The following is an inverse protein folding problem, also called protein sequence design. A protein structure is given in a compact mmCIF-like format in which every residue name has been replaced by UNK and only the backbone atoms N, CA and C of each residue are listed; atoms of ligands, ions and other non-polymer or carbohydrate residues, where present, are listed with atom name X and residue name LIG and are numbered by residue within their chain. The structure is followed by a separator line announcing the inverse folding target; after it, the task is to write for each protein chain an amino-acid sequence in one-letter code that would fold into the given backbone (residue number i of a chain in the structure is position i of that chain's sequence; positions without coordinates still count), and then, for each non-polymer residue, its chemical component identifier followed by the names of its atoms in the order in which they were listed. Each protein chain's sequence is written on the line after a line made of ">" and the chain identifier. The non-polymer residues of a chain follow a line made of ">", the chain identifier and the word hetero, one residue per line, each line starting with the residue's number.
data_IF_341934595846
#
_entry.id   IF_341934595846
#
_cell.length_a   1.000
_cell.length_b   1.000
_cell.length_c   1.000
_cell.angle_alpha   90.00
_cell.angle_beta   90.00
_cell.angle_gamma   90.00
#
_symmetry.space_group_name_H-M   'P 1'
#
loop_
_entity.id
_entity.type
_entity.pdbx_description
1 polymer ?
#
# COMPACT_ATOMS: atom_id res chain seq x y z
N UNK A 1 2.67 25.44 8.90
CA UNK A 1 3.20 25.58 7.52
C UNK A 1 2.10 25.10 6.61
N UNK A 2 1.91 24.45 6.33
CA UNK A 2 0.83 23.97 5.40
C UNK A 2 -0.81 24.63 5.58
N UNK A 3 -1.03 24.58 7.07
CA UNK A 3 -2.59 25.15 7.01
C UNK A 3 -2.68 26.50 7.52
N UNK A 4 -1.19 27.42 7.77
CA UNK A 4 -1.31 28.73 7.20
C UNK A 4 -1.20 29.18 5.82
N UNK A 5 -0.94 28.20 5.25
CA UNK A 5 -0.55 28.71 3.70
C UNK A 5 -1.79 28.28 3.08
N UNK A 6 -2.60 26.79 3.56
CA UNK A 6 -3.83 26.97 3.18
C UNK A 6 -5.36 27.91 3.77
N UNK A 7 -5.31 28.35 4.67
CA UNK A 7 -5.93 29.67 5.56
C UNK A 7 -5.57 30.65 4.38
N UNK A 8 -4.06 31.44 4.02
CA UNK A 8 -3.67 32.18 3.38
C UNK A 8 -4.60 32.31 1.97
N UNK A 9 -4.28 31.26 1.71
CA UNK A 9 -4.77 30.66 -0.08
C UNK A 9 -5.82 30.87 -0.16
N UNK A 10 -7.08 30.36 0.59
CA UNK A 10 -8.35 30.00 0.56
C UNK A 10 -9.32 30.98 1.06
N UNK A 11 -8.74 31.70 1.58
CA UNK A 11 -9.61 33.53 2.47
C UNK A 11 -10.73 33.62 2.88
N UNK A 12 -10.97 32.68 3.19
CA UNK A 12 -12.49 32.47 4.06
C UNK A 12 -12.71 33.89 4.86
N UNK A 13 -13.97 34.32 4.77
CA UNK A 13 -14.19 35.13 6.04
C UNK A 13 -14.58 34.82 7.60
N UNK A 14 -14.77 33.77 7.31
CA UNK A 14 -14.85 32.93 8.40
C UNK A 14 -14.49 31.54 8.72
N UNK A 15 -13.64 31.07 9.71
CA UNK A 15 -12.27 29.54 9.52
C UNK A 15 -13.40 28.74 10.74
N UNK A 16 -14.32 28.39 10.45
CA UNK A 16 -14.38 26.86 11.43
C UNK A 16 -13.71 25.66 11.07
N UNK A 17 -12.27 25.63 11.91
CA UNK A 17 -11.22 24.42 11.50
C UNK A 17 -11.39 23.20 12.31
N UNK A 18 -12.10 22.10 11.48
CA UNK A 18 -11.50 20.97 11.97
C UNK A 18 -10.31 20.28 12.23
N UNK A 19 -9.42 19.92 13.04
CA UNK A 19 -8.72 19.09 13.13
C UNK A 19 -8.81 17.83 13.92
N UNK A 20 -8.38 16.70 13.09
CA UNK A 20 -8.52 15.30 13.33
C UNK A 20 -7.90 14.70 13.53
N UNK A 21 -7.24 13.59 14.17
CA UNK A 21 -6.42 12.94 14.24
C UNK A 21 -5.95 12.16 13.12
N UNK A 22 -4.73 11.87 12.62
CA UNK A 22 -4.24 11.35 11.53
C UNK A 22 -4.43 9.67 12.26
N UNK A 23 -4.55 9.37 13.43
CA UNK A 23 -5.06 7.94 13.99
C UNK A 23 -5.97 7.34 13.28
N UNK A 24 -6.30 6.14 12.79
CA UNK A 24 -7.43 5.03 12.41
C UNK A 24 -7.17 3.93 12.84
N UNK A 25 -8.40 4.33 14.51
CA UNK A 25 -8.43 3.27 14.96
C UNK A 25 -9.02 2.11 14.74
N UNK A 26 -9.46 1.96 13.51
CA UNK A 26 -9.86 0.53 12.88
C UNK A 26 -9.00 -0.12 12.01
N UNK A 27 -8.00 0.50 11.55
CA UNK A 27 -6.66 -0.08 11.06
C UNK A 27 -6.08 -1.13 11.99
N UNK A 28 -6.26 -2.20 11.94
CA UNK A 28 -4.99 -3.00 12.59
C UNK A 28 -3.88 -3.24 11.74
N UNK A 29 -2.56 -2.70 12.05
CA UNK A 29 -1.05 -2.53 11.39
C UNK A 29 -0.30 -3.80 11.87
N UNK A 30 0.12 -4.40 10.92
CA UNK A 30 1.40 -5.55 11.43
C UNK A 30 2.59 -5.29 10.46
N UNK A 31 3.81 -5.50 11.26
CA UNK A 31 4.66 -6.15 10.69
C UNK A 31 5.05 -7.22 10.83
N UNK A 32 5.65 -7.93 10.15
CA UNK A 32 6.06 -9.36 10.03
C UNK A 32 7.42 -9.60 9.29
N UNK A 33 8.22 -10.51 9.88
CA UNK A 33 9.65 -11.04 8.66
C UNK A 33 8.92 -11.40 7.38
N UNK A 34 9.63 -11.33 6.15
CA UNK A 34 9.34 -12.46 5.51
C UNK A 34 9.59 -14.17 5.50
N UNK A 35 9.32 -14.96 5.61
CA UNK A 35 9.46 -16.23 5.83
C UNK A 35 9.23 -16.65 4.18
N UNK A 36 8.06 -17.70 4.12
CA UNK A 36 7.70 -17.89 2.77
C UNK A 36 6.58 -17.00 2.82
N UNK A 37 6.85 -15.69 1.78
CA UNK A 37 5.96 -14.47 1.53
C UNK A 37 4.38 -15.48 0.96
N UNK A 38 4.89 -15.93 -0.34
CA UNK A 38 3.34 -16.58 -0.90
C UNK A 38 2.36 -17.08 0.43
N UNK A 39 3.33 -17.89 1.19
CA UNK A 39 2.28 -18.67 2.31
C UNK A 39 1.77 -17.82 3.26
N UNK A 40 2.55 -16.59 3.67
CA UNK A 40 2.05 -15.64 4.56
C UNK A 40 0.91 -14.97 3.53
N UNK A 41 1.14 -14.18 2.61
CA UNK A 41 -0.44 -13.73 1.80
C UNK A 41 -1.36 -14.75 1.91
N UNK A 42 -1.02 -15.67 1.77
CA UNK A 42 -2.28 -16.52 1.43
C UNK A 42 -3.23 -17.15 3.30
N UNK A 43 -2.19 -17.24 3.93
CA UNK A 43 -2.85 -17.33 5.63
C UNK A 43 -3.57 -16.17 5.38
N UNK A 44 -3.15 -14.56 4.63
CA UNK A 44 -4.04 -13.44 5.00
C UNK A 44 -5.29 -13.70 4.15
N UNK A 45 -5.19 -14.27 3.13
CA UNK A 45 -6.54 -14.20 2.51
C UNK A 45 -7.44 -15.18 3.14
N UNK A 46 -6.83 -16.22 3.84
CA UNK A 46 -8.26 -17.35 4.78
C UNK A 46 -8.61 -16.46 5.38
N UNK A 47 -7.85 -15.88 6.43
CA UNK A 47 -8.59 -14.74 7.30
C UNK A 47 -9.64 -13.91 6.91
N UNK A 48 -9.38 -13.28 5.33
CA UNK A 48 -10.16 -12.64 4.73
C UNK A 48 -10.68 -13.12 3.81
N UNK A 49 -11.30 -14.33 4.01
CA UNK A 49 -11.81 -15.13 3.03
C UNK A 49 -13.14 -14.15 2.17
N UNK A 50 -13.32 -14.19 1.06
CA UNK A 50 -14.82 -13.03 0.20
C UNK A 50 -14.64 -12.06 1.05
N UNK A 51 -13.83 -11.23 1.20
CA UNK A 51 -13.11 -10.04 1.39
C UNK A 51 -12.53 -8.97 0.19
N UNK A 52 -12.60 -8.06 -0.28
CA UNK A 52 -11.63 -7.04 -0.89
C UNK A 52 -10.58 -6.55 -0.08
N UNK A 53 -9.30 -6.98 -1.02
CA UNK A 53 -8.06 -6.47 -0.42
C UNK A 53 -6.72 -6.09 -1.28
N UNK A 54 -6.34 -5.54 -1.20
CA UNK A 54 -4.85 -4.69 -2.34
C UNK A 54 -4.08 -5.39 -1.63
N UNK A 55 -3.18 -5.83 -2.51
CA UNK A 55 -1.56 -6.25 -2.23
C UNK A 55 -0.47 -5.38 -3.33
N UNK A 56 0.30 -4.65 -2.45
CA UNK A 56 1.11 -3.81 -2.94
C UNK A 56 2.88 -4.62 -3.41
N UNK A 57 3.38 -4.88 -4.74
CA UNK A 57 4.60 -5.56 -4.90
C UNK A 57 5.58 -4.28 -5.54
N UNK A 58 6.30 -4.30 -5.35
CA UNK A 58 7.55 -3.86 -5.51
C UNK A 58 7.79 -3.49 -7.10
N UNK A 59 7.23 -4.71 -8.16
CA UNK A 59 7.67 -4.50 -9.53
C UNK A 59 6.33 -5.10 -10.19
N UNK A 60 6.85 -4.88 -11.14
CA UNK A 60 5.58 -5.10 -12.73
C UNK A 60 5.53 -7.24 -12.39
N UNK A 61 6.90 -7.43 -12.71
CA UNK A 61 7.26 -9.23 -12.64
C UNK A 61 6.51 -9.77 -11.43
N UNK A 62 6.88 -9.55 -10.01
CA UNK A 62 5.98 -9.50 -9.17
C UNK A 62 4.38 -9.65 -9.37
N UNK A 63 4.07 -8.55 -9.24
CA UNK A 63 2.39 -8.04 -9.59
C UNK A 63 2.29 -9.29 -10.60
N UNK A 64 2.51 -9.46 -11.80
CA UNK A 64 2.03 -10.74 -12.86
C UNK A 64 2.45 -12.27 -11.95
N UNK A 65 3.87 -12.38 -11.82
CA UNK A 65 3.90 -13.50 -11.02
C UNK A 65 2.71 -13.95 -9.82
N UNK A 66 2.80 -13.03 -8.68
CA UNK A 66 1.42 -13.41 -7.85
C UNK A 66 0.46 -13.64 -7.89
N UNK A 67 -0.17 -12.27 -8.80
CA UNK A 67 -1.79 -12.73 -9.22
C UNK A 67 -1.88 -13.72 -10.48
N UNK A 68 -1.22 -14.62 -10.99
CA UNK A 68 -1.44 -15.71 -11.40
C UNK A 68 -0.78 -17.11 -10.38
N UNK A 69 -0.02 -16.49 -9.59
CA UNK A 69 0.13 -17.66 -8.29
C UNK A 69 -1.81 -17.54 -7.58
N UNK A 70 -2.36 -16.52 -7.15
CA UNK A 70 -3.37 -16.87 -6.60
C UNK A 70 -4.60 -16.83 -7.60
N UNK A 71 -4.48 -16.24 -8.65
CA UNK A 71 -5.65 -17.00 -9.57
C UNK A 71 -5.42 -18.86 -9.88
N UNK A 72 -4.80 -19.29 -10.18
CA UNK A 72 -3.84 -20.80 -10.43
C UNK A 72 -4.75 -21.22 -9.00
N UNK A 73 -5.10 -20.51 -7.89
CA UNK A 73 -5.48 -21.42 -6.39
C UNK A 73 -7.07 -20.89 -6.17
N UNK A 74 -7.44 -20.28 -7.30
CA UNK A 74 -8.96 -19.64 -7.51
C UNK A 74 -9.56 -18.35 -6.63
N UNK A 75 -8.06 -17.99 -6.12
CA UNK A 75 -8.51 -16.49 -5.96
C UNK A 75 -9.17 -15.71 -6.62
N UNK A 76 -9.58 -14.76 -6.74
CA UNK A 76 -10.66 -13.91 -7.53
C UNK A 76 -9.75 -12.74 -7.69
N UNK A 77 -8.70 -12.87 -7.99
CA UNK A 77 -7.46 -11.37 -8.38
C UNK A 77 -7.56 -10.57 -10.12
N UNK A 78 -6.45 -9.95 -9.54
CA UNK A 78 -6.35 -9.03 -10.97
C UNK A 78 -4.93 -8.16 -10.92
N UNK A 79 -4.34 -8.30 -11.56
CA UNK A 79 -3.51 -7.44 -12.07
C UNK A 79 -3.21 -5.79 -12.00
N UNK A 80 -2.74 -4.78 -11.78
CA UNK A 80 -2.64 -3.94 -12.20
C UNK A 80 -1.06 -2.98 -11.89
N UNK A 81 -0.22 -2.67 -12.44
CA UNK A 81 0.77 -1.73 -12.86
C UNK A 81 0.26 -1.39 -14.53
N UNK A 82 1.45 -0.08 -14.26
CA UNK A 82 1.60 0.61 -15.58
C UNK A 82 2.17 -0.04 -16.99
N UNK A 83 3.04 -1.18 -17.02
CA UNK A 83 2.49 -2.61 -18.15
C UNK A 83 1.68 -3.13 -18.91
N UNK A 84 0.31 -2.81 -18.21
CA UNK A 84 -0.42 -3.13 -18.75
C UNK A 84 -0.94 -2.05 -19.40
N UNK A 85 -1.63 -2.90 -20.71
CA UNK A 85 -2.81 -1.69 -21.45
C UNK A 85 -3.96 -1.12 -20.68
N UNK A 86 -4.02 0.06 -21.40
CA UNK A 86 -4.96 1.33 -20.52
C UNK A 86 -6.44 0.50 -20.03
N UNK A 87 -7.16 -0.13 -21.20
CA UNK A 87 -7.80 -1.06 -21.22
C UNK A 87 -8.50 -1.68 -20.36
N UNK A 88 -7.27 -2.81 -20.13
CA UNK A 88 -7.39 -3.83 -18.98
C UNK A 88 -7.07 -3.20 -18.14
N UNK A 89 -6.00 -2.23 -17.65
CA UNK A 89 -6.37 -1.20 -16.32
C UNK A 89 -7.74 -0.59 -15.94
N UNK A 90 -8.23 -0.30 -16.67
CA UNK A 90 -9.58 0.23 -16.38
C UNK A 90 -10.22 -0.70 -16.06
N UNK A 91 -10.44 -1.82 -16.96
CA UNK A 91 -11.48 -3.00 -16.76
C UNK A 91 -11.25 -4.08 -15.33
N UNK A 92 -9.57 -4.30 -15.06
CA UNK A 92 -9.28 -4.23 -13.63
C UNK A 92 -9.93 -3.55 -12.27
N UNK A 93 -9.68 -2.29 -12.74
CA UNK A 93 -10.23 -1.46 -11.72
C UNK A 93 -11.25 -1.48 -11.56
N UNK A 94 -12.43 -1.35 -12.55
CA UNK A 94 -13.75 -1.27 -12.08
C UNK A 94 -14.18 -2.83 -11.81
N UNK A 95 -13.64 -3.59 -11.89
CA UNK A 95 -14.22 -5.37 -11.55
C UNK A 95 -13.74 -5.13 -9.90
N UNK A 96 -12.94 -4.74 -9.66
CA UNK A 96 -12.41 -4.43 -8.21
C UNK A 96 -13.18 -3.29 -7.24
N UNK A 97 -13.78 -2.22 -8.36
CA UNK A 97 -14.53 -1.14 -7.60
C UNK A 97 -15.85 -1.80 -7.23
N UNK A 98 -16.52 -2.66 -7.87
CA UNK A 98 -18.18 -2.64 -7.99
C UNK A 98 -18.05 -4.87 -7.86
N UNK A 99 -16.98 -5.01 -7.09
CA UNK A 99 -16.66 -6.16 -6.09
C UNK A 99 -17.36 -7.78 -6.99
N UNK A 100 -16.44 -7.55 -8.37
CA UNK A 100 -16.55 -8.44 -9.34
C UNK A 100 -15.32 -9.17 -9.13
N UNK A 101 -13.93 -8.23 -8.77
CA UNK A 101 -12.88 -8.87 -8.21
C UNK A 101 -12.74 -8.63 -6.98
N UNK A 102 -11.74 -9.58 -6.31
CA UNK A 102 -12.07 -9.56 -4.54
C UNK A 102 -10.40 -8.66 -3.99
N UNK A 103 -9.56 -8.92 -4.89
CA UNK A 103 -7.89 -9.28 -4.51
C UNK A 103 -7.41 -8.29 -5.93
N UNK A 104 -6.77 -6.49 -5.99
CA UNK A 104 -5.89 -6.00 -6.40
C UNK A 104 -4.22 -6.44 -6.32
N UNK A 105 -3.62 -7.26 -7.28
CA UNK A 105 -1.74 -6.93 -7.29
C UNK A 105 -1.77 -6.08 -7.57
N UNK A 106 -0.97 -5.11 -6.94
CA UNK A 106 -0.55 -4.09 -7.99
C UNK A 106 1.05 -3.66 -7.68
N UNK A 107 1.44 -2.81 -8.16
CA UNK A 107 2.40 -1.40 -8.42
C UNK A 107 1.77 -0.40 -7.33
N UNK A 108 2.68 0.52 -7.07
CA UNK A 108 2.19 1.83 -6.18
C UNK A 108 1.32 2.45 -6.95
N UNK A 109 0.98 2.47 -8.70
CA UNK A 109 0.32 2.75 -9.57
C UNK A 109 -0.85 3.05 -9.16
N UNK A 110 -1.55 1.78 -8.68
CA UNK A 110 -2.87 1.29 -8.29
C UNK A 110 -3.10 2.73 -6.74
N UNK A 111 -3.83 3.54 -7.18
CA UNK A 111 -3.95 4.25 -6.10
C UNK A 111 -4.71 5.78 -6.00
N UNK A 112 -3.88 6.23 -7.12
CA UNK A 112 -5.02 7.80 -7.00
C UNK A 112 -6.68 7.74 -8.05
N UNK A 113 -7.24 8.21 -6.97
CA UNK A 113 -9.14 7.94 -7.75
C UNK A 113 -9.47 6.62 -7.21
N UNK A 114 -9.07 5.97 -6.27
CA UNK A 114 -9.37 4.39 -5.99
C UNK A 114 -10.47 5.07 -5.19
N UNK A 115 -11.86 4.59 -4.95
CA UNK A 115 -12.83 4.90 -3.69
C UNK A 115 -13.56 3.80 -3.65
N UNK A 116 -13.02 2.97 -3.04
CA UNK A 116 -13.40 1.80 -2.56
C UNK A 116 -13.67 1.69 -0.89
N UNK A 117 -14.92 1.71 -0.18
CA UNK A 117 -14.57 2.17 1.07
C UNK A 117 -15.04 0.65 1.76
N UNK A 118 -15.07 -0.52 1.06
CA UNK A 118 -15.06 -1.91 2.66
C UNK A 118 -14.00 -2.72 1.52
N UNK A 119 -12.51 -2.09 1.46
CA UNK A 119 -11.55 -3.08 1.65
C UNK A 119 -11.03 -3.08 2.94
N UNK A 120 -10.60 -4.76 3.24
CA UNK A 120 -10.79 -5.53 4.74
C UNK A 120 -9.16 -5.75 4.50
N UNK A 121 -8.08 -5.76 3.89
CA UNK A 121 -6.74 -5.82 4.10
C UNK A 121 -5.69 -5.09 2.85
N UNK A 122 -4.65 -4.73 3.60
CA UNK A 122 -3.81 -4.15 2.62
C UNK A 122 -2.19 -5.14 2.95
N UNK A 123 -2.09 -5.72 2.00
CA UNK A 123 -0.75 -6.38 2.41
C UNK A 123 0.35 -5.46 1.52
N UNK A 124 1.13 -5.64 2.45
CA UNK A 124 2.92 -5.45 1.41
C UNK A 124 3.92 -6.20 1.30
N UNK A 125 3.72 -6.64 0.19
CA UNK A 125 4.27 -7.61 -0.45
C UNK A 125 6.01 -7.34 -0.38
N UNK A 126 6.39 -6.12 -0.34
CA UNK A 126 7.54 -5.76 -0.36
C UNK A 126 7.43 -4.42 0.29
N UNK A 127 9.24 -3.95 1.16
CA UNK A 127 8.98 -2.87 1.87
C UNK A 127 8.54 -1.32 1.12
N UNK A 128 7.55 -0.64 1.49
CA UNK A 128 7.78 0.36 0.55
C UNK A 128 8.79 1.65 0.61
N UNK A 129 9.11 2.50 -0.17
CA UNK A 129 10.09 3.31 -0.49
C UNK A 129 10.17 4.23 0.78
N UNK A 130 8.74 5.03 1.35
CA UNK A 130 8.70 5.87 2.39
C UNK A 130 7.16 5.43 3.63
N UNK A 131 7.57 6.32 4.51
CA UNK A 131 6.60 6.02 5.42
C UNK A 131 5.46 6.42 4.78
N UNK A 132 5.34 7.79 4.07
CA UNK A 132 4.43 8.84 3.91
C UNK A 132 3.48 8.16 2.65
N UNK A 133 4.19 7.22 1.45
CA UNK A 133 3.90 5.87 0.86
C UNK A 133 2.87 4.90 1.26
N UNK A 134 3.78 4.74 2.63
CA UNK A 134 2.94 3.85 3.33
C UNK A 134 2.03 3.85 3.84
N UNK A 135 1.86 4.81 4.64
CA UNK A 135 0.76 5.45 5.02
C UNK A 135 -0.38 5.57 4.27
N UNK A 136 -0.16 6.22 2.96
CA UNK A 136 -1.33 6.38 2.06
C UNK A 136 -1.86 5.45 1.48
N UNK A 137 -1.13 4.42 1.38
CA UNK A 137 -1.51 2.83 0.71
C UNK A 137 -2.42 2.24 1.54
N UNK A 138 -2.16 2.17 3.38
CA UNK A 138 -2.62 1.63 3.98
C UNK A 138 -4.23 2.22 4.16
N UNK A 139 -4.36 3.75 4.23
CA UNK A 139 -5.32 4.68 3.84
C UNK A 139 -6.42 4.20 2.79
N UNK A 140 -5.82 3.11 2.42
CA UNK A 140 -7.37 2.64 1.84
C UNK A 140 -8.20 1.98 2.16
N UNK A 141 -7.79 1.03 3.16
CA UNK A 141 -8.52 0.16 4.10
C UNK A 141 -9.20 0.84 4.69
N UNK A 142 -10.60 0.27 5.22
CA UNK A 142 -11.85 0.27 6.02
C UNK A 142 -12.11 1.95 5.81
N UNK A 143 -12.00 2.48 4.73
CA UNK A 143 -12.73 3.87 4.84
C UNK A 143 -14.04 4.01 5.15
N UNK A 144 -14.73 3.32 5.12
CA UNK A 144 -16.43 2.65 6.07
C UNK A 144 -16.20 2.58 7.24
N UNK A 145 -14.78 2.70 8.00
CA UNK A 145 -14.75 2.32 9.34
C UNK A 145 -14.97 1.31 10.07
N UNK A 146 -15.13 -0.02 9.08
CA UNK A 146 -15.04 -0.85 9.72
C UNK A 146 -13.33 -1.56 9.51
N UNK A 147 -13.06 -2.36 10.74
CA UNK A 147 -12.10 -3.14 11.22
C UNK A 147 -11.35 -3.61 9.79
N UNK A 148 -9.84 -3.47 9.75
CA UNK A 148 -8.92 -3.39 8.67
C UNK A 148 -8.01 -3.71 9.22
N UNK A 149 -7.18 -4.99 8.40
CA UNK A 149 -5.84 -5.30 8.43
C UNK A 149 -4.73 -4.70 7.40
N UNK A 150 -3.81 -4.62 7.98
CA UNK A 150 -2.43 -3.61 7.39
C UNK A 150 -1.31 -4.53 7.59
N UNK A 151 -0.82 -5.49 6.49
CA UNK A 151 0.12 -6.32 6.68
C UNK A 151 1.14 -6.17 5.82
N UNK A 152 2.98 -5.47 6.56
CA UNK A 152 3.97 -5.28 6.03
C UNK A 152 4.64 -6.28 6.38
N UNK A 153 5.35 -7.13 4.80
CA UNK A 153 6.34 -8.16 4.66
C UNK A 153 7.35 -7.64 4.94
N UNK A 154 8.34 -7.42 6.22
CA UNK A 154 9.80 -7.29 5.82
C UNK A 154 10.87 -7.86 5.71
N UNK A 155 12.25 -7.87 4.91
CA UNK A 155 13.45 -8.24 4.80
C UNK A 155 14.65 -7.45 4.71
N UNK A 156 15.49 -7.58 4.90
CA UNK A 156 16.65 -6.53 4.70
C UNK A 156 17.26 -6.87 3.35
N UNK A 157 16.50 -8.22 2.55
CA UNK A 157 16.82 -8.26 1.38
C UNK A 157 16.08 -7.06 0.44
N UNK A 158 15.46 -6.50 0.38
CA UNK A 158 14.29 -5.02 0.33
C UNK A 158 14.85 -4.17 0.58
N UNK A 159 15.67 -3.96 1.66
CA UNK A 159 16.72 -2.24 1.94
C UNK A 159 17.53 -2.78 1.19
N UNK A 160 18.26 -3.46 0.82
CA UNK A 160 19.52 -4.10 0.09
C UNK A 160 19.13 -3.60 -1.81
N UNK A 161 17.75 -4.42 -2.00
CA UNK A 161 17.14 -3.80 -3.31
C UNK A 161 16.84 -1.95 -3.22
N UNK A 162 16.11 -1.85 -2.84
CA UNK A 162 15.68 -0.28 -2.62
C UNK A 162 17.45 1.06 -2.37
N UNK A 163 18.22 0.19 -2.01
CA UNK A 163 19.16 1.29 -1.75
C UNK A 163 20.19 1.14 -3.12
N UNK A 164 20.35 -0.15 -3.86
CA UNK A 164 20.73 -0.31 -5.00
C UNK A 164 19.98 0.91 -6.01
N UNK A 165 18.72 0.77 -6.26
CA UNK A 165 18.03 2.28 -6.61
C UNK A 165 18.47 3.56 -6.36
N UNK A 166 18.52 3.67 -4.89
CA UNK A 166 19.16 4.93 -4.23
C UNK A 166 20.43 5.40 -4.96
N UNK A 167 21.25 4.37 -5.39
CA UNK A 167 22.82 4.65 -5.76
C UNK A 167 22.83 5.09 -6.92
N UNK A 168 21.68 4.60 -7.67
CA UNK A 168 21.82 5.32 -8.97
C UNK A 168 21.47 6.92 -9.32
N UNK A 169 20.59 7.49 -7.96
CA UNK A 169 20.42 8.86 -7.79
C UNK A 169 21.63 9.74 -7.90
N UNK A 170 21.40 11.13 -7.83
CA UNK A 170 22.18 11.77 -7.32
C UNK A 170 21.70 13.03 -6.41
N UNK A 171 23.07 13.56 -5.97
CA UNK A 171 22.72 15.37 -4.94
C UNK A 171 21.70 14.90 -4.15
N UNK A 172 20.64 16.09 -4.30
CA UNK A 172 19.57 16.02 -3.22
C UNK A 172 18.55 14.91 -3.23
N UNK A 173 18.58 14.70 -4.49
CA UNK A 173 17.16 13.78 -4.82
C UNK A 173 17.69 12.03 -4.11
N UNK A 174 19.12 11.77 -3.94
CA UNK A 174 20.11 10.74 -3.46
C UNK A 174 19.46 11.04 -1.36
N UNK A 175 20.01 11.51 -1.39
CA UNK A 175 19.78 12.16 0.43
C UNK A 175 18.41 12.03 0.98
N UNK A 176 17.29 13.01 0.02
CA UNK A 176 16.02 12.70 0.59
C UNK A 176 15.21 10.98 0.22
N UNK A 177 16.27 10.59 -1.07
CA UNK A 177 15.76 8.93 -0.64
C UNK A 177 16.22 8.04 0.38
N UNK A 178 17.58 8.41 0.86
CA UNK A 178 17.97 7.91 2.02
C UNK A 178 17.59 8.06 3.25
N UNK A 179 17.04 9.44 3.43
CA UNK A 179 16.22 9.84 4.41
C UNK A 179 14.85 8.78 4.94
N UNK A 180 14.33 8.76 3.88
CA UNK A 180 12.64 8.29 3.64
C UNK A 180 13.17 6.84 3.59
N UNK A 181 14.01 6.27 3.02
CA UNK A 181 14.50 4.88 3.45
C UNK A 181 14.33 4.47 4.61
N UNK A 182 15.63 5.23 5.59
CA UNK A 182 16.06 4.76 6.65
C UNK A 182 14.31 5.39 7.59
N UNK A 183 13.79 6.00 7.57
CA UNK A 183 12.77 6.13 8.57
C UNK A 183 11.73 4.96 8.11
N UNK A 184 11.41 3.89 7.14
CA UNK A 184 10.36 3.49 7.03
C UNK A 184 10.93 1.83 7.53
N UNK A 185 12.45 2.07 7.21
CA UNK A 185 13.29 0.72 7.96
C UNK A 185 12.93 0.33 9.07
N UNK A 186 13.27 1.92 9.96
CA UNK A 186 13.48 1.60 11.46
C UNK A 186 11.99 1.35 12.04
N UNK A 187 10.84 2.34 11.33
CA UNK A 187 9.46 1.82 11.87
C UNK A 187 9.64 0.45 11.59
N UNK A 188 9.64 -0.06 10.88
CA UNK A 188 9.05 -1.84 10.42
C UNK A 188 10.43 -2.64 11.61
N UNK A 189 11.58 -1.98 11.98
CA UNK A 189 12.05 -2.78 12.75
C UNK A 189 11.87 -2.78 14.34
N UNK A 190 11.87 -1.55 14.58
CA UNK A 190 10.85 -0.89 15.71
C UNK A 190 9.66 -1.91 16.22
N UNK A 191 8.60 -1.95 15.26
CA UNK A 191 7.36 -2.74 15.13
C UNK A 191 7.86 -4.25 15.43
N UNK A 192 8.83 -4.81 14.67
CA UNK A 192 9.27 -5.96 15.07
C UNK A 192 9.80 -6.58 16.50
N UNK A 193 9.71 -5.74 17.44
CA UNK A 193 11.08 -5.71 18.45
C UNK A 193 9.83 -5.85 19.78
N UNK A 194 8.47 -4.98 19.25
CA UNK A 194 7.69 -4.95 20.15
C UNK A 194 6.74 -6.38 20.56
#
# INVERSE_FOLDING_TARGET
>A
RVRQDIRATLKFSTTNEFVASFNRENLYIEVARKSDTFQQTIDMLERYKDQSGIIYCFSRKQVDELSSYLIARGYSARPYHAGLEDIDRKKNQEAFIRDDVQIIVATIAFGMGINKPNVRFVIHFDLPKSIEGYYQEIGRAGRDGLSSHCLLLYSYSDVAKLNYFIDQKEGNEKRVAIQHLNAIVRYAEDELTC
#
